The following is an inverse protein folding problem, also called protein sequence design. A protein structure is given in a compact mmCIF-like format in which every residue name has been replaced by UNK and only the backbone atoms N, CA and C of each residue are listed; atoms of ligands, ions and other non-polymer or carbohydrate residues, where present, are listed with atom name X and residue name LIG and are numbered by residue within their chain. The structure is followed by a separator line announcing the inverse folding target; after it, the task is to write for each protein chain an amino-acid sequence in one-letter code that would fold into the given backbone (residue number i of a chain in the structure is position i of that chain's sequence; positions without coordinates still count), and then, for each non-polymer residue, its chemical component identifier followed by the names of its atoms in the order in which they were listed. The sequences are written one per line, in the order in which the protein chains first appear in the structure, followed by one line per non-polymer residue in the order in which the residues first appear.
data_IF_975866860060
#
_entry.id   IF_975866860060
#
_cell.length_a   1.000
_cell.length_b   1.000
_cell.length_c   1.000
_cell.angle_alpha   90.00
_cell.angle_beta   90.00
_cell.angle_gamma   90.00
#
_symmetry.space_group_name_H-M   'P 1'
#
loop_
_entity.id
_entity.type
_entity.pdbx_description
1 polymer ?
#
# COMPACT_ATOMS: atom_id res chain seq x y z
N UNK A 1 -6.41 0.48 4.30
CA UNK A 1 -4.94 -0.12 4.46
C UNK A 1 -4.52 0.91 5.50
N UNK A 2 -4.58 0.00 7.04
CA UNK A 2 -3.36 0.87 7.83
C UNK A 2 -1.89 0.36 7.98
N UNK A 3 -0.88 1.32 7.45
CA UNK A 3 0.33 1.20 7.60
C UNK A 3 0.57 0.71 9.28
N UNK A 4 1.61 -0.30 9.43
CA UNK A 4 1.96 -0.78 10.89
C UNK A 4 3.61 -0.96 10.10
N UNK A 5 4.37 -0.02 10.42
CA UNK A 5 5.98 -0.46 9.85
C UNK A 5 6.86 -0.38 11.79
N UNK A 6 7.39 -1.70 11.20
CA UNK A 6 8.28 -2.17 12.50
C UNK A 6 9.76 -1.51 11.91
N UNK A 7 10.06 -0.50 12.10
CA UNK A 7 11.35 0.17 11.55
C UNK A 7 11.37 0.91 12.30
N UNK A 8 13.18 1.07 13.26
CA UNK A 8 13.25 2.00 14.06
C UNK A 8 13.54 3.25 13.48
N UNK A 9 13.88 3.57 11.87
CA UNK A 9 13.99 4.63 11.34
C UNK A 9 12.64 4.94 10.75
N UNK A 10 11.59 4.68 11.24
CA UNK A 10 10.26 4.92 10.01
C UNK A 10 9.88 6.91 10.20
N UNK A 11 9.50 7.42 8.52
CA UNK A 11 10.16 8.77 8.59
C UNK A 11 8.57 9.28 9.09
N UNK A 12 7.71 8.85 9.31
CA UNK A 12 6.67 8.46 9.87
C UNK A 12 6.40 9.05 11.32
N UNK A 13 6.97 8.03 12.23
CA UNK A 13 6.56 7.82 13.38
C UNK A 13 8.14 7.92 14.51
N UNK A 14 8.80 8.09 13.52
CA UNK A 14 10.55 7.89 14.41
C UNK A 14 10.43 6.16 15.21
N UNK A 15 10.01 5.12 14.62
CA UNK A 15 10.35 3.98 15.09
C UNK A 15 9.10 3.48 16.64
N UNK A 16 8.39 4.77 16.55
CA UNK A 16 7.24 4.67 17.85
C UNK A 16 6.49 3.18 17.76
N UNK A 17 6.57 2.49 16.83
CA UNK A 17 6.02 1.55 16.50
C UNK A 17 7.25 -0.03 16.23
N UNK A 18 7.86 0.01 16.38
CA UNK A 18 9.21 -0.43 16.46
C UNK A 18 9.51 -1.88 17.81
N UNK A 19 8.72 -1.73 18.76
CA UNK A 19 8.52 -2.59 20.08
C UNK A 19 6.97 -2.73 19.68
N UNK A 20 7.00 -3.89 19.77
CA UNK A 20 6.30 -4.80 19.30
C UNK A 20 4.46 -4.85 19.87
N UNK A 21 4.40 -3.86 21.03
CA UNK A 21 2.90 -3.90 21.97
C UNK A 21 2.58 -2.47 21.55
N UNK A 22 3.63 -1.79 21.24
CA UNK A 22 3.39 -0.25 20.56
C UNK A 22 2.74 -0.71 18.95
N UNK A 23 3.01 -1.44 18.16
CA UNK A 23 2.59 -1.88 17.05
C UNK A 23 1.51 -2.79 17.46
N UNK A 24 0.99 -3.53 18.24
CA UNK A 24 0.15 -4.40 18.50
C UNK A 24 -1.01 -3.23 18.73
N UNK A 25 -0.80 -2.19 19.54
CA UNK A 25 -1.87 -1.39 19.96
C UNK A 25 -2.15 -0.15 18.95
N UNK A 26 -1.06 0.35 17.91
CA UNK A 26 -1.27 0.70 16.76
C UNK A 26 -1.93 0.27 15.35
N UNK A 27 -2.30 -1.15 15.54
CA UNK A 27 -2.82 -1.92 14.85
C UNK A 27 -4.86 -2.08 15.42
N UNK A 28 -4.94 -1.89 16.93
CA UNK A 28 -6.16 -1.89 17.19
C UNK A 28 -6.29 -0.10 17.13
N UNK A 29 -5.95 0.65 17.05
CA UNK A 29 -6.44 1.79 16.84
C UNK A 29 -6.89 2.52 15.49
N UNK A 30 -5.65 1.49 14.84
CA UNK A 30 -6.56 1.84 13.45
C UNK A 30 -7.58 0.55 12.78
N UNK A 31 -8.15 -0.26 13.57
CA UNK A 31 -9.22 -0.76 13.87
C UNK A 31 -9.94 -0.07 13.97
N UNK A 32 -10.06 0.04 15.24
CA UNK A 32 -10.85 1.37 15.86
C UNK A 32 -11.36 2.47 15.01
N UNK A 33 -9.94 3.05 14.18
CA UNK A 33 -10.92 3.79 13.36
C UNK A 33 -11.15 3.36 11.29
N UNK A 34 -11.52 2.36 11.41
CA UNK A 34 -11.79 1.53 9.98
C UNK A 34 -11.13 1.21 9.55
N UNK A 35 -10.02 0.99 9.84
CA UNK A 35 -9.11 0.24 8.70
C UNK A 35 -9.76 -1.09 8.23
N UNK A 36 -9.49 -1.39 7.16
CA UNK A 36 -10.49 -2.59 7.00
C UNK A 36 -8.75 -4.02 6.81
N UNK A 37 -7.65 -3.62 6.18
CA UNK A 37 -6.77 -4.25 6.64
C UNK A 37 -5.34 -3.47 7.36
N UNK A 38 -4.58 -3.99 6.92
CA UNK A 38 -3.54 -3.75 8.34
C UNK A 38 -1.98 -4.13 7.10
N UNK A 39 -1.31 -3.38 6.76
CA UNK A 39 0.53 -3.61 5.97
C UNK A 39 0.91 -3.43 6.96
N UNK A 40 2.42 -4.79 7.24
CA UNK A 40 3.49 -4.94 8.40
C UNK A 40 4.30 -4.81 7.50
N UNK A 41 5.31 -3.94 7.80
CA UNK A 41 6.57 -3.95 7.03
C UNK A 41 7.71 -4.17 8.58
N UNK A 42 8.44 -4.38 7.66
CA UNK A 42 9.92 -4.82 8.57
C UNK A 42 11.28 -3.83 7.59
N UNK A 43 10.79 -3.41 7.00
CA UNK A 43 12.11 -3.12 5.84
C UNK A 43 11.95 -1.65 5.97
N UNK A 44 12.44 -0.08 5.79
CA UNK A 44 11.87 0.74 5.21
C UNK A 44 12.31 0.90 3.63
N UNK A 45 11.58 1.40 2.98
CA UNK A 45 11.50 1.23 1.46
C UNK A 45 12.79 2.39 1.36
N UNK A 46 12.92 3.43 1.60
CA UNK A 46 13.77 4.40 1.41
C UNK A 46 15.32 3.81 1.75
N UNK A 47 16.66 4.63 0.92
CA UNK A 47 17.76 3.75 1.31
C UNK A 47 17.77 4.05 3.34
N UNK A 48 18.95 3.33 3.61
CA UNK A 48 19.65 3.23 4.92
C UNK A 48 20.20 1.98 5.37
N UNK A 49 20.54 1.47 6.42
CA UNK A 49 21.02 0.26 6.98
C UNK A 49 20.41 -0.99 6.22
N UNK A 50 21.78 -1.76 6.14
CA UNK A 50 20.97 -3.02 5.53
C UNK A 50 20.46 -3.73 6.37
N UNK A 51 19.30 -4.78 6.15
CA UNK A 51 18.45 -5.42 7.41
C UNK A 51 18.36 -7.24 6.60
N UNK A 52 19.05 -7.68 6.97
CA UNK A 52 19.09 -9.10 6.15
C UNK A 52 17.05 -10.12 6.74
N UNK A 53 17.29 -10.69 6.23
CA UNK A 53 16.34 -12.04 6.35
C UNK A 53 15.90 -12.39 7.48
N UNK A 54 16.95 -12.63 8.37
CA UNK A 54 16.51 -13.12 9.76
C UNK A 54 16.11 -11.72 10.40
N UNK A 55 16.57 -10.85 10.76
CA UNK A 55 16.46 -9.51 11.30
C UNK A 55 14.90 -8.98 10.75
N UNK A 56 14.17 -8.89 9.28
CA UNK A 56 13.02 -9.03 8.60
C UNK A 56 12.09 -10.05 9.67
N UNK A 57 12.68 -10.94 9.54
CA UNK A 57 11.56 -12.04 10.40
C UNK A 57 11.49 -12.02 11.62
N UNK A 58 12.81 -11.35 12.35
CA UNK A 58 12.09 -10.98 13.75
C UNK A 58 11.18 -9.72 14.02
N UNK A 59 11.59 -8.98 12.88
CA UNK A 59 10.37 -7.46 12.92
C UNK A 59 8.98 -8.01 12.75
N UNK A 60 8.74 -8.53 11.48
CA UNK A 60 7.19 -9.22 10.94
C UNK A 60 6.72 -10.60 11.84
N UNK A 61 6.89 -11.47 12.06
CA UNK A 61 6.20 -12.53 12.08
C UNK A 61 5.68 -12.06 13.55
N UNK A 62 6.72 -11.83 14.55
CA UNK A 62 5.73 -11.68 15.78
C UNK A 62 4.77 -10.49 16.24
N UNK A 63 4.27 -9.98 15.27
CA UNK A 63 3.20 -8.72 14.81
C UNK A 63 2.43 -9.54 14.00
N UNK A 64 2.32 -10.08 13.18
CA UNK A 64 1.46 -11.02 12.02
C UNK A 64 0.70 -11.97 12.84
N UNK A 65 1.50 -12.57 14.00
CA UNK A 65 1.00 -13.80 14.85
C UNK A 65 0.32 -12.79 15.76
N UNK A 66 0.35 -11.83 16.52
CA UNK A 66 -0.13 -11.20 17.08
C UNK A 66 -1.33 -9.81 17.24
N UNK A 67 -1.39 -9.86 15.61
CA UNK A 67 -2.56 -9.33 15.09
C UNK A 67 -3.67 -10.77 14.98
N UNK A 68 -3.29 -11.57 14.22
CA UNK A 68 -4.23 -12.59 13.99
C UNK A 68 -4.85 -13.60 15.09
N UNK A 69 -3.96 -13.25 15.93
CA UNK A 69 -4.49 -13.56 17.46
C UNK A 69 -5.40 -12.92 18.63
N UNK A 70 -5.29 -11.73 18.27
CA UNK A 70 -6.44 -10.46 18.32
C UNK A 70 -7.25 -9.94 17.52
N UNK A 71 -7.11 -10.19 16.21
CA UNK A 71 -7.94 -9.75 15.04
C UNK A 71 -8.16 -10.83 14.23
N UNK A 72 -8.98 -12.07 14.49
CA UNK A 72 -9.25 -13.29 13.66
C UNK A 72 -9.36 -12.99 12.34
N UNK A 73 -10.48 -11.77 11.64
CA UNK A 73 -11.05 -11.50 10.45
C UNK A 73 -10.38 -10.34 9.98
N UNK A 74 -9.17 -9.92 10.26
CA UNK A 74 -8.66 -8.76 10.00
C UNK A 74 -7.55 -8.78 9.13
N UNK A 75 -7.81 -8.82 7.53
CA UNK A 75 -6.98 -8.90 6.41
C UNK A 75 -5.23 -8.34 7.14
N UNK A 76 -4.67 -9.17 6.92
CA UNK A 76 -3.14 -9.09 6.93
C UNK A 76 -2.17 -9.14 5.66
N UNK A 77 -1.89 -7.85 5.46
CA UNK A 77 -0.44 -7.93 4.34
C UNK A 77 0.63 -7.80 4.96
N UNK A 78 1.44 -8.17 4.09
CA UNK A 78 3.16 -8.22 4.99
C UNK A 78 4.41 -7.14 3.12
N UNK A 79 4.59 -6.57 3.83
CA UNK A 79 5.21 -5.17 2.74
C UNK A 79 6.43 -6.05 2.72
N UNK A 80 6.90 -7.10 1.81
CA UNK A 80 8.41 -7.49 1.69
C UNK A 80 8.36 -8.31 -0.03
N UNK A 81 9.84 -7.71 -0.47
CA UNK A 81 10.30 -7.97 -1.87
C UNK A 81 10.95 -9.47 -1.42
N UNK A 82 11.16 -10.03 -0.34
CA UNK A 82 11.65 -11.28 -0.44
C UNK A 82 10.97 -12.74 0.02
N UNK A 83 10.91 -13.50 -1.02
CA UNK A 83 9.98 -14.76 -1.03
C UNK A 83 10.27 -15.30 0.17
N UNK A 84 11.46 -15.64 1.12
CA UNK A 84 11.52 -16.68 2.07
C UNK A 84 10.77 -15.56 3.44
N UNK A 85 10.62 -14.15 3.28
CA UNK A 85 10.16 -13.59 4.63
C UNK A 85 8.21 -13.72 4.37
N UNK A 86 8.04 -13.62 2.88
CA UNK A 86 6.73 -13.59 2.41
C UNK A 86 6.07 -15.32 2.83
N UNK A 87 6.82 -16.06 2.53
CA UNK A 87 6.37 -17.45 2.81
C UNK A 87 5.83 -17.82 4.45
N UNK A 88 6.99 -17.17 5.31
CA UNK A 88 7.01 -17.37 6.73
C UNK A 88 5.61 -16.34 7.13
N UNK A 89 5.45 -15.22 6.63
CA UNK A 89 4.54 -14.35 6.95
C UNK A 89 3.38 -14.85 7.06
N UNK A 90 3.33 -15.29 6.03
CA UNK A 90 2.29 -16.47 5.19
C UNK A 90 1.14 -17.43 6.22
N UNK A 91 2.21 -17.96 6.81
CA UNK A 91 2.30 -19.67 7.66
C UNK A 91 2.46 -18.59 9.06
N UNK A 92 2.53 -17.64 9.27
CA UNK A 92 2.34 -16.86 10.86
C UNK A 92 1.26 -15.87 10.58
N UNK A 93 0.30 -16.21 9.44
CA UNK A 93 -1.20 -15.79 9.38
C UNK A 93 -1.31 -14.43 8.46
N UNK A 94 -0.25 -14.02 7.44
CA UNK A 94 -0.76 -12.74 6.44
C UNK A 94 -1.53 -13.70 5.70
N UNK A 95 -2.28 -13.03 4.90
CA UNK A 95 -3.62 -13.21 3.60
C UNK A 95 -2.71 -12.35 2.40
N UNK A 96 -2.07 -11.65 2.70
CA UNK A 96 -1.94 -10.73 1.34
C UNK A 96 -0.15 -10.04 1.29
N UNK A 97 0.64 -10.22 -0.16
CA UNK A 97 1.70 -9.99 -0.25
C UNK A 97 1.68 -8.70 -0.71
N UNK A 98 2.59 -7.81 -0.37
CA UNK A 98 2.73 -6.78 -0.58
C UNK A 98 3.91 -6.68 -1.12
N UNK A 99 4.10 -6.58 -2.64
CA UNK A 99 5.56 -6.31 -3.39
C UNK A 99 5.25 -4.90 -3.90
N UNK A 100 6.28 -4.41 -2.92
CA UNK A 100 6.68 -2.78 -3.62
C UNK A 100 7.84 -2.54 -4.54
N UNK A 101 8.29 -3.45 -4.58
CA UNK A 101 9.33 -3.77 -5.48
C UNK A 101 9.25 -4.39 -6.59
N UNK A 102 8.14 -4.80 -7.39
CA UNK A 102 7.78 -5.38 -8.74
C UNK A 102 8.14 -6.63 -9.49
N UNK A 103 8.74 -7.35 -8.34
CA UNK A 103 9.10 -8.82 -8.47
C UNK A 103 10.46 -8.75 -8.71
N UNK A 104 11.30 -8.02 -7.54
CA UNK A 104 12.63 -8.09 -7.26
C UNK A 104 13.26 -9.22 -7.27
N UNK A 105 12.02 -10.14 -6.40
CA UNK A 105 12.81 -11.63 -6.10
C UNK A 105 11.66 -12.37 -7.12
N UNK A 106 12.11 -12.54 -7.54
CA UNK A 106 10.98 -13.83 -8.54
C UNK A 106 10.06 -14.44 -7.97
N UNK A 107 10.67 -15.71 -7.40
CA UNK A 107 10.05 -16.91 -6.51
C UNK A 107 8.99 -16.31 -5.35
N UNK A 108 8.82 -14.45 -5.30
CA UNK A 108 7.88 -14.02 -4.48
C UNK A 108 6.24 -14.52 -4.98
N UNK A 109 5.88 -14.68 -6.50
CA UNK A 109 4.97 -14.44 -6.89
C UNK A 109 4.74 -16.42 -6.42
N UNK A 110 5.26 -17.01 -6.77
CA UNK A 110 5.62 -18.70 -6.57
C UNK A 110 4.82 -18.69 -5.04
N UNK A 111 5.61 -18.42 -4.30
CA UNK A 111 5.29 -18.23 -2.55
C UNK A 111 3.79 -18.35 -2.65
N UNK A 112 3.36 -16.92 -3.37
CA UNK A 112 1.14 -16.67 -3.13
C UNK A 112 0.61 -17.37 -3.65
N UNK A 113 1.12 -18.35 -5.18
CA UNK A 113 0.69 -19.07 -5.84
C UNK A 113 0.07 -20.27 -4.81
N UNK A 114 1.15 -20.84 -3.70
CA UNK A 114 1.71 -22.12 -3.77
C UNK A 114 1.05 -21.45 -1.97
N UNK A 115 0.62 -20.97 -1.49
CA UNK A 115 0.16 -20.66 -0.01
C UNK A 115 -1.21 -20.07 -0.41
N UNK A 116 -1.73 -19.76 -1.15
CA UNK A 116 -2.58 -18.75 -1.19
C UNK A 116 -3.40 -17.74 -1.31
N UNK A 117 -1.79 -17.00 -1.05
CA UNK A 117 -1.78 -15.56 -0.76
C UNK A 117 -2.30 -14.65 -1.59
N UNK A 118 -3.34 -13.61 -1.81
CA UNK A 118 -3.24 -12.57 -2.53
C UNK A 118 -2.14 -12.02 -2.39
N UNK A 119 -1.70 -11.14 -3.95
CA UNK A 119 -0.81 -10.11 -4.54
C UNK A 119 -0.65 -9.01 -4.59
N UNK A 120 -0.10 -7.81 -4.33
CA UNK A 120 -0.31 -6.71 -4.84
C UNK A 120 0.76 -6.95 -5.81
N UNK A 121 0.65 -6.36 -7.35
CA UNK A 121 1.67 -6.40 -8.58
C UNK A 121 1.91 -4.92 -8.53
N UNK A 122 3.03 -4.44 -8.42
CA UNK A 122 3.50 -2.67 -7.99
C UNK A 122 4.59 -2.91 -9.51
N UNK A 123 4.82 -1.27 -9.81
CA UNK A 123 5.62 -0.80 -10.65
C UNK A 123 6.98 0.40 -10.08
N UNK A 124 8.17 -0.43 -10.15
CA UNK A 124 9.15 0.39 -9.31
C UNK A 124 9.93 0.93 -10.77
N UNK A 125 9.43 1.00 -11.81
CA UNK A 125 10.17 1.53 -13.32
C UNK A 125 11.52 1.11 -12.96
N UNK A 126 11.62 -0.30 -12.54
CA UNK A 126 12.66 -1.38 -12.90
C UNK A 126 14.10 -1.36 -12.01
N UNK A 127 13.26 -0.69 -10.92
CA UNK A 127 14.60 -0.04 -9.81
C UNK A 127 14.71 -1.52 -9.29
N UNK A 128 15.92 -1.76 -8.64
CA UNK A 128 16.14 -2.74 -7.68
C UNK A 128 15.41 -1.79 -5.84
N UNK A 129 15.25 -3.12 -5.25
CA UNK A 129 14.95 -2.08 -3.93
C UNK A 129 15.71 -1.42 -3.32
N UNK A 130 15.02 0.11 -2.75
CA UNK A 130 16.08 0.77 -1.68
C UNK A 130 16.97 1.54 -2.83
N UNK A 131 17.10 1.39 -3.89
CA UNK A 131 17.75 2.86 -4.66
C UNK A 131 16.85 4.00 -4.84
N UNK A 132 17.57 4.91 -5.01
CA UNK A 132 17.35 6.42 -5.21
C UNK A 132 16.52 6.14 -6.72
N UNK A 133 14.93 6.56 -6.47
CA UNK A 133 14.53 6.19 -8.02
C UNK A 133 14.56 8.14 -8.46
N UNK A 134 15.91 9.03 -8.13
CA UNK A 134 15.31 10.61 -8.98
C UNK A 134 15.80 10.32 -10.48
N UNK A 135 16.50 9.31 -11.38
CA UNK A 135 16.78 9.37 -12.58
C UNK A 135 15.92 8.55 -13.69
N UNK A 136 14.87 8.07 -13.11
CA UNK A 136 13.78 7.04 -14.32
C UNK A 136 13.27 8.22 -15.16
N UNK A 137 13.53 7.62 -16.59
CA UNK A 137 12.78 8.76 -17.87
C UNK A 137 12.05 7.28 -18.08
N UNK A 138 10.58 7.91 -18.58
CA UNK A 138 9.26 7.47 -19.13
C UNK A 138 8.80 8.69 -20.59
N UNK A 139 8.94 7.92 -21.44
CA UNK A 139 7.70 8.29 -22.72
C UNK A 139 6.55 8.71 -22.55
N UNK A 140 5.96 7.73 -21.75
CA UNK A 140 4.77 7.66 -20.74
C UNK A 140 4.40 6.96 -19.50
N UNK A 141 4.96 7.56 -18.84
CA UNK A 141 4.76 7.10 -17.22
C UNK A 141 3.20 6.25 -17.34
N UNK A 142 2.31 6.62 -17.04
CA UNK A 142 0.81 5.53 -17.23
C UNK A 142 1.14 4.82 -18.13
N UNK A 143 1.23 4.70 -19.36
CA UNK A 143 1.63 3.58 -20.37
C UNK A 143 2.29 2.56 -19.83
N UNK A 144 3.32 3.05 -19.44
CA UNK A 144 4.85 2.53 -18.64
C UNK A 144 4.06 1.57 -17.64
N UNK A 145 3.36 1.85 -16.57
CA UNK A 145 2.76 1.28 -15.04
C UNK A 145 1.61 0.82 -16.23
N UNK A 146 0.89 0.73 -17.06
CA UNK A 146 -0.20 0.16 -16.90
C UNK A 146 0.27 -1.19 -17.70
N UNK A 147 1.11 -1.28 -18.41
CA UNK A 147 1.70 -2.46 -19.26
C UNK A 147 2.47 -3.31 -17.99
N UNK A 148 3.19 -2.58 -17.06
CA UNK A 148 4.39 -3.44 -16.29
C UNK A 148 3.23 -4.13 -15.09
N UNK A 149 2.01 -3.59 -14.61
CA UNK A 149 0.91 -4.00 -13.98
C UNK A 149 0.27 -4.64 -13.91
N UNK A 150 0.11 -5.12 -15.43
CA UNK A 150 -1.20 -5.88 -16.23
C UNK A 150 -0.51 -7.18 -16.34
N UNK A 151 0.88 -6.87 -16.93
CA UNK A 151 2.11 -8.30 -17.16
C UNK A 151 2.07 -9.18 -15.66
N UNK A 152 2.40 -8.11 -14.53
CA UNK A 152 2.33 -8.86 -12.89
C UNK A 152 1.42 -9.52 -12.56
N UNK A 153 0.62 -8.69 -13.12
CA UNK A 153 -1.26 -9.43 -12.58
C UNK A 153 -1.37 -11.00 -13.79
N UNK A 154 -1.16 -10.99 -14.82
CA UNK A 154 -1.09 -11.62 -15.49
C UNK A 154 -0.32 -12.83 -15.25
N UNK A 155 0.86 -12.69 -14.96
CA UNK A 155 1.99 -14.02 -14.50
C UNK A 155 1.44 -14.20 -13.13
N UNK A 156 1.37 -13.42 -12.46
CA UNK A 156 -0.04 -14.33 -11.01
C UNK A 156 -0.16 -14.91 -11.04
N UNK A 157 -1.57 -14.84 -12.16
CA UNK A 157 -2.58 -15.88 -12.71
C UNK A 157 -1.73 -17.36 -13.10
N UNK A 158 -1.17 -16.92 -14.52
CA UNK A 158 -0.33 -18.01 -14.59
C UNK A 158 0.47 -18.63 -13.58
N UNK A 159 1.12 -18.42 -12.64
CA UNK A 159 1.74 -18.85 -11.81
C UNK A 159 0.58 -19.42 -10.60
N UNK A 160 -0.68 -19.60 -10.62
CA UNK A 160 -1.66 -19.86 -9.65
C UNK A 160 -2.39 -19.17 -8.92
N UNK A 161 -1.82 -17.80 -8.97
CA UNK A 161 -2.55 -17.23 -7.88
C UNK A 161 -4.33 -16.51 -8.08
N UNK A 162 -5.15 -17.17 -7.57
CA UNK A 162 -6.75 -16.46 -7.82
C UNK A 162 -6.87 -15.17 -8.35
N UNK A 163 -7.42 -14.85 -9.16
CA UNK A 163 -7.48 -13.32 -9.96
C UNK A 163 -8.13 -12.86 -8.78
N UNK A 164 -9.15 -13.30 -7.82
CA UNK A 164 -9.81 -12.08 -6.79
C UNK A 164 -8.80 -11.77 -5.55
N UNK A 165 -7.64 -12.43 -5.59
CA UNK A 165 -6.46 -12.19 -4.85
C UNK A 165 -5.35 -11.53 -5.30
N UNK A 166 -5.85 -10.28 -6.44
CA UNK A 166 -4.63 -9.91 -7.36
C UNK A 166 -5.17 -8.55 -7.18
N UNK A 167 -4.47 -7.70 -6.44
CA UNK A 167 -4.31 -5.97 -6.47
C UNK A 167 -2.89 -5.01 -7.35
N UNK A 168 -3.37 -4.10 -7.81
CA UNK A 168 -2.10 -3.62 -8.54
C UNK A 168 -1.80 -2.49 -7.92
N UNK A 169 -0.72 -1.68 -7.82
CA UNK A 169 -0.47 -0.49 -7.19
C UNK A 169 0.67 0.09 -8.04
N UNK A 170 0.03 1.26 -8.95
CA UNK A 170 1.09 2.14 -9.79
C UNK A 170 2.07 2.57 -8.71
N UNK A 171 2.40 2.55 -7.89
CA UNK A 171 3.66 2.69 -6.72
C UNK A 171 3.99 4.11 -6.86
N UNK A 172 3.11 5.29 -6.34
CA UNK A 172 3.55 6.88 -6.62
C UNK A 172 4.75 6.95 -5.90
N UNK A 173 6.05 7.67 -6.32
CA UNK A 173 7.62 7.86 -5.89
C UNK A 173 8.25 6.84 -5.94
N UNK A 174 8.11 5.69 -6.18
CA UNK A 174 8.94 4.78 -6.58
C UNK A 174 9.31 4.70 -8.10
N UNK A 175 10.65 4.63 -8.38
CA UNK A 175 11.43 4.76 -9.85
C UNK A 175 10.51 5.83 -10.43
N UNK A 176 9.38 6.91 -9.57
CA UNK A 176 8.66 8.48 -10.35
C UNK A 176 9.02 10.09 -9.38
N UNK A 177 9.18 10.68 -10.38
CA UNK A 177 9.79 12.38 -9.48
C UNK A 177 8.10 12.54 -9.70
N UNK A 178 8.41 13.72 -8.93
CA UNK A 178 7.08 14.67 -8.56
C UNK A 178 5.90 14.60 -9.77
N UNK A 179 6.45 14.94 -11.20
CA UNK A 179 5.48 15.09 -12.13
C UNK A 179 4.75 14.03 -12.37
N UNK A 180 5.85 13.10 -12.48
CA UNK A 180 5.51 11.59 -12.88
C UNK A 180 4.12 11.44 -12.02
N UNK A 181 4.20 11.25 -10.09
CA UNK A 181 3.32 11.11 -9.94
C UNK A 181 2.03 11.96 -9.47
N UNK A 182 2.27 13.25 -10.17
CA UNK A 182 0.97 13.74 -10.76
C UNK A 182 0.52 13.54 -11.75
N UNK A 183 0.92 13.37 -12.53
CA UNK A 183 0.50 12.87 -14.03
C UNK A 183 -0.36 11.58 -13.66
N UNK A 184 0.42 10.31 -13.15
CA UNK A 184 -0.38 9.05 -12.50
C UNK A 184 -1.35 9.25 -12.28
N UNK A 185 -1.82 10.00 -10.64
CA UNK A 185 -2.82 10.44 -10.00
C UNK A 185 -3.55 11.02 -11.20
N UNK A 186 -3.78 12.01 -12.35
CA UNK A 186 -4.38 12.85 -13.11
C UNK A 186 -5.24 11.43 -13.94
N UNK A 187 -4.30 10.59 -14.21
CA UNK A 187 -4.76 9.64 -14.98
C UNK A 187 -4.58 8.38 -14.61
N UNK A 188 -5.58 8.38 -13.49
CA UNK A 188 -5.72 6.68 -12.75
C UNK A 188 -6.67 6.15 -13.13
N UNK A 189 -7.17 6.55 -13.44
CA UNK A 189 -8.74 5.77 -14.64
C UNK A 189 -8.27 4.96 -15.81
N UNK A 190 -6.68 5.51 -16.22
CA UNK A 190 -6.12 4.60 -17.11
C UNK A 190 -5.75 3.25 -16.19
N UNK A 191 -5.22 3.10 -15.78
CA UNK A 191 -4.81 1.93 -14.64
C UNK A 191 -6.25 1.19 -14.50
N UNK A 192 -7.14 2.28 -13.88
CA UNK A 192 -8.04 1.42 -13.10
C UNK A 192 -9.31 0.69 -14.31
N UNK A 193 -8.35 1.38 -16.00
CA UNK A 193 -9.40 0.29 -16.96
C UNK A 193 -9.15 -0.87 -17.21
N UNK A 194 -7.81 -1.25 -16.68
CA UNK A 194 -6.95 -2.56 -16.87
C UNK A 194 -7.87 -3.70 -16.19
N UNK A 195 -9.22 -3.48 -15.67
CA UNK A 195 -10.22 -4.72 -14.44
C UNK A 195 -9.56 -4.63 -13.48
N UNK A 196 -7.95 -4.93 -13.16
CA UNK A 196 -7.50 -5.20 -11.90
C UNK A 196 -8.18 -3.85 -10.62
N UNK A 197 -8.14 -4.49 -9.68
CA UNK A 197 -8.38 -3.50 -8.35
C UNK A 197 -7.32 -2.87 -8.18
N UNK A 198 -7.53 -1.56 -7.93
CA UNK A 198 -6.23 -0.71 -7.70
C UNK A 198 -6.11 -0.55 -6.23
N UNK A 199 -4.71 -0.37 -5.84
CA UNK A 199 -4.71 0.29 -4.68
C UNK A 199 -3.08 1.40 -5.04
N UNK A 200 -3.74 2.60 -4.09
CA UNK A 200 -2.39 3.31 -4.47
C UNK A 200 -1.98 3.52 -2.52
N UNK A 201 -0.65 4.22 -2.61
CA UNK A 201 -0.38 4.56 -1.34
C UNK A 201 0.46 6.01 -1.56
N UNK A 202 -0.63 7.27 -1.09
CA UNK A 202 -0.81 7.74 -1.33
C UNK A 202 0.15 9.00 -0.29
N UNK A 203 0.25 8.70 1.32
CA UNK A 203 -0.12 9.17 2.47
C UNK A 203 1.32 9.52 2.63
N UNK A 204 1.56 10.94 2.82
CA UNK A 204 2.80 11.69 3.14
C UNK A 204 3.66 11.65 2.17
N UNK A 205 3.55 11.48 0.79
CA UNK A 205 4.74 10.72 -0.26
C UNK A 205 5.61 12.25 -0.38
N UNK A 206 6.10 12.72 -1.04
CA UNK A 206 7.00 13.57 -1.28
C UNK A 206 6.16 14.04 -2.61
N UNK A 207 6.19 13.74 -3.89
CA UNK A 207 5.52 14.43 -4.52
C UNK A 207 4.04 15.20 -4.18
N UNK A 208 3.60 15.13 -2.92
CA UNK A 208 2.69 15.66 -2.15
C UNK A 208 3.24 17.20 -1.39
N UNK A 209 4.77 17.01 -0.68
CA UNK A 209 5.16 17.62 -0.40
C UNK A 209 6.29 18.91 -0.70
N UNK A 210 6.89 18.41 -2.30
CA UNK A 210 7.35 18.98 -3.28
C UNK A 210 6.04 19.61 -4.20
N UNK A 211 4.76 19.27 -4.54
CA UNK A 211 4.13 20.16 -5.03
C UNK A 211 3.74 21.55 -4.00
N UNK A 212 3.65 21.04 -2.50
CA UNK A 212 2.84 22.45 -1.62
C UNK A 212 3.92 22.88 -0.96
N UNK A 213 5.24 22.59 -0.72
CA UNK A 213 6.88 22.91 -0.33
C UNK A 213 6.44 22.67 1.56
N UNK A 214 5.71 21.33 1.34
CA UNK A 214 5.16 21.20 2.73
C UNK A 214 6.36 19.98 3.49
N UNK A 215 6.89 20.02 4.64
CA UNK A 215 7.34 18.99 5.66
C UNK A 215 6.63 17.79 5.81
N UNK A 216 6.71 16.67 6.36
CA UNK A 216 6.02 15.46 6.00
C UNK A 216 4.87 15.15 7.52
N UNK A 217 5.13 16.26 8.10
CA UNK A 217 4.15 16.22 8.83
C UNK A 217 3.16 16.93 8.75
N UNK A 218 3.19 18.00 7.79
CA UNK A 218 2.09 18.74 6.81
C UNK A 218 1.31 18.40 5.34
N UNK A 219 1.21 17.25 5.34
CA UNK A 219 1.01 16.52 4.16
C UNK A 219 0.04 16.58 4.00
N UNK A 220 -1.43 16.30 5.33
CA UNK A 220 -2.58 15.39 5.12
C UNK A 220 -3.31 15.92 4.18
N UNK A 221 -3.56 17.23 4.17
CA UNK A 221 -4.45 17.83 3.03
C UNK A 221 -4.28 17.18 2.15
N UNK A 222 -2.81 17.80 1.49
CA UNK A 222 -2.57 17.22 -0.02
C UNK A 222 -2.96 15.60 -0.26
N UNK A 223 -1.85 14.91 0.87
CA UNK A 223 -2.96 13.19 0.95
C UNK A 223 -4.73 13.33 0.66
N UNK A 224 -4.91 13.90 1.26
CA UNK A 224 -6.60 13.68 1.56
C UNK A 224 -6.89 14.31 0.21
N UNK A 225 -6.69 15.05 -0.86
CA UNK A 225 -7.00 15.48 -1.19
C UNK A 225 -6.34 14.46 -3.00
N UNK A 226 -5.31 14.21 -3.08
CA UNK A 226 -4.96 13.26 -3.81
C UNK A 226 -5.93 12.08 -3.44
N UNK A 227 -6.34 11.66 -2.41
CA UNK A 227 -6.92 10.33 -1.94
C UNK A 227 -8.41 10.27 -2.77
N UNK A 228 -8.98 11.52 -2.63
CA UNK A 228 -10.53 12.01 -2.95
C UNK A 228 -10.33 11.78 -4.72
N UNK A 229 -8.93 12.40 -5.59
CA UNK A 229 -9.33 12.31 -6.83
C UNK A 229 -8.50 10.83 -7.28
N UNK A 230 -8.16 9.64 -6.59
CA UNK A 230 -7.82 8.94 -6.51
C UNK A 230 -9.31 7.62 -6.52
N UNK A 231 -9.41 7.84 -5.65
CA UNK A 231 -11.25 7.56 -5.39
C UNK A 231 -12.34 8.06 -6.61
N UNK A 232 -11.99 9.01 -7.03
CA UNK A 232 -12.82 9.44 -7.61
C UNK A 232 -12.90 8.73 -9.35
N UNK A 233 -11.55 8.42 -9.25
CA UNK A 233 -11.16 7.61 -10.70
C UNK A 233 -11.21 5.79 -10.60
N UNK A 234 -11.51 5.58 -9.10
CA UNK A 234 -12.04 4.29 -8.89
C UNK A 234 -11.05 3.16 -8.91
N UNK A 235 -9.99 3.52 -7.97
CA UNK A 235 -9.34 2.99 -6.92
C UNK A 235 -9.93 2.28 -6.03
N UNK A 236 -8.89 1.27 -5.34
CA UNK A 236 -10.28 0.42 -4.00
C UNK A 236 -9.39 0.41 -3.20
N UNK A 237 -8.09 0.33 -2.85
CA UNK A 237 -7.38 0.33 -1.36
C UNK A 237 -6.99 1.26 -1.51
N UNK A 238 -6.30 1.86 -0.24
CA UNK A 238 -6.08 2.77 0.25
C UNK A 238 -4.82 2.83 0.93
N UNK A 239 -3.91 2.97 0.82
CA UNK A 239 -2.85 2.15 1.95
C UNK A 239 -2.28 3.94 3.00
N UNK A 240 -2.65 4.02 4.10
CA UNK A 240 -2.67 5.51 4.30
C UNK A 240 -1.51 5.27 5.73
N UNK A 241 -1.38 6.40 6.87
CA UNK A 241 -1.14 6.49 7.87
C UNK A 241 -1.93 7.28 8.84
N UNK A 242 -3.06 7.78 7.90
CA UNK A 242 -3.86 8.68 8.61
C UNK A 242 -5.39 7.96 8.60
N UNK A 243 -5.42 6.75 8.91
CA UNK A 243 -6.76 6.08 8.80
C UNK A 243 -7.64 6.76 8.77
N UNK A 244 -8.47 7.45 10.22
CA UNK A 244 -9.40 7.97 10.64
C UNK A 244 -9.89 9.23 9.37
N UNK A 245 -8.81 10.04 9.06
CA UNK A 245 -8.68 11.25 8.02
C UNK A 245 -9.38 10.72 6.38
N UNK A 246 -8.50 9.75 5.81
CA UNK A 246 -8.41 9.00 5.27
C UNK A 246 -10.41 7.94 4.96
N UNK A 247 -10.54 7.74 5.94
CA UNK A 247 -11.86 6.71 5.82
C UNK A 247 -12.84 8.23 5.64
N UNK A 248 -12.64 8.81 6.33
CA UNK A 248 -13.86 9.95 6.34
C UNK A 248 -14.07 10.61 4.93
N UNK A 249 -12.83 10.47 4.41
CA UNK A 249 -12.51 11.22 2.71
C UNK A 249 -13.50 10.35 1.62
N UNK A 250 -13.13 8.78 1.94
CA UNK A 250 -13.60 7.77 1.05
C UNK A 250 -15.44 7.64 1.53
N UNK A 251 -15.70 7.94 2.59
CA UNK A 251 -17.03 7.50 2.88
C UNK A 251 -17.57 8.89 2.05
N UNK A 252 -17.26 10.05 2.20
CA UNK A 252 -17.37 10.88 1.66
C UNK A 252 -17.48 11.20 -0.11
N UNK A 253 -16.94 10.51 -0.50
CA UNK A 253 -16.82 10.18 -1.82
C UNK A 253 -17.69 9.08 -2.23
N UNK A 254 -17.90 7.84 -1.30
CA UNK A 254 -18.80 7.03 -1.37
C UNK A 254 -19.77 7.88 -2.03
N UNK A 255 -20.30 8.46 -0.78
CA UNK A 255 -21.28 9.31 -0.80
C UNK A 255 -22.02 10.58 -2.01
N UNK A 256 -21.24 10.80 -2.55
CA UNK A 256 -20.90 11.89 -3.78
C UNK A 256 -21.37 11.13 -5.27
N UNK A 257 -20.25 10.10 -5.21
CA UNK A 257 -20.74 8.76 -6.18
C UNK A 257 -22.22 8.01 -6.40
N UNK A 258 -23.10 8.22 -5.34
CA UNK A 258 -24.32 7.85 -5.19
C UNK A 258 -24.39 6.39 -4.47
N UNK A 259 -23.21 5.92 -4.17
CA UNK A 259 -22.88 4.05 -3.58
C UNK A 259 -23.29 3.69 -2.04
N UNK A 260 -22.93 5.24 -1.44
CA UNK A 260 -23.62 4.85 -0.19
C UNK A 260 -24.27 6.40 0.16
N UNK A 261 -25.82 5.68 0.99
CA UNK A 261 -26.26 6.92 1.64
C UNK A 261 -25.43 7.52 2.34
N UNK A 262 -25.97 8.84 2.79
CA UNK A 262 -25.36 9.65 3.79
C UNK A 262 -25.46 9.36 5.06
N UNK A 263 -25.20 9.02 6.31
CA UNK A 263 -25.30 8.36 6.87
C UNK A 263 -26.36 9.26 8.28
N UNK A 264 -26.67 10.49 7.55
CA UNK A 264 -27.47 11.39 8.57
C UNK A 264 -28.36 12.30 7.03
N UNK A 265 -29.19 12.58 7.31
CA UNK A 265 -30.26 13.44 6.02
C UNK A 265 -31.28 14.25 6.67
N UNK A 266 -30.51 14.90 7.37
CA UNK A 266 -31.59 16.27 7.99
C UNK A 266 -31.75 17.38 7.28
N UNK A 267 -31.08 18.00 6.92
CA UNK A 267 -31.36 19.36 5.88
C UNK A 267 -32.37 19.36 4.56
N UNK A 268 -33.38 20.03 4.46
CA UNK A 268 -34.33 19.82 3.68
C UNK A 268 -35.31 19.27 3.63
N UNK A 269 -35.30 18.13 4.65
CA UNK A 269 -36.24 17.24 4.67
C UNK A 269 -37.30 17.79 5.64
N UNK A 270 -38.77 18.30 5.06
CA UNK A 270 -39.96 18.26 5.80
C UNK A 270 -40.76 17.35 5.78
#
# INVERSE_FOLDING_TARGET
MAIVNRTPDSFYDGGATFELNAALDAVARAVAEGADLVDVGGVRAGMGPPVDIDEELRRVLPLVRGVRERHPDLVISVDTWRAAVAHDAVDAGADLINDTWAGADPELVDVAAETGAGIVCSHSGGLAPRIDPHRVRFDDVVADVVATVTEGAVRAVEAGVRPDGILVDPTHDFGKNTRHSLELTRRLDEVVATGWPVLVALSRKDFVGETLDLPPGERLEGTLAATAISAWHGARVFRTHDVRATRRVLDMMASIRGTRPPSVARRGLV
#
